data_IF_239602430575
#
_entry.id   IF_239602430575
#
_cell.length_a   1.000
_cell.length_b   1.000
_cell.length_c   1.000
_cell.angle_alpha   90.00
_cell.angle_beta   90.00
_cell.angle_gamma   90.00
#
_symmetry.space_group_name_H-M   'P 1'
#
loop_
_entity.id
_entity.type
_entity.pdbx_description
1 polymer ?
#
# COMPACT_ATOMS: atom_id res chain seq x y z
N UNK A 1 -5.85 19.52 4.31
CA UNK A 1 -6.98 18.71 4.64
C UNK A 1 -6.34 17.62 6.14
N UNK A 2 -7.21 16.78 6.38
CA UNK A 2 -6.97 16.09 7.84
C UNK A 2 -6.42 14.79 7.78
N UNK A 3 -5.15 14.57 8.55
CA UNK A 3 -4.53 13.19 8.21
C UNK A 3 -5.18 12.03 9.63
N UNK A 4 -4.75 10.91 8.75
CA UNK A 4 -6.13 9.93 9.67
C UNK A 4 -4.25 9.67 10.18
N UNK A 5 -3.44 9.49 9.36
CA UNK A 5 -1.95 9.07 10.51
C UNK A 5 -1.03 10.03 10.26
N UNK A 6 -0.38 10.54 10.80
CA UNK A 6 0.76 11.65 10.78
C UNK A 6 2.51 10.84 11.58
N UNK A 7 3.10 10.53 11.15
CA UNK A 7 4.24 10.63 11.59
C UNK A 7 5.71 11.50 10.96
N UNK A 8 6.09 11.74 12.37
CA UNK A 8 7.81 12.78 12.12
C UNK A 8 8.61 11.76 12.55
N UNK A 9 9.70 11.98 11.80
CA UNK A 9 11.02 11.14 12.37
C UNK A 9 10.66 10.23 12.85
N UNK A 10 9.72 9.13 12.91
CA UNK A 10 9.74 8.18 13.61
C UNK A 10 11.09 6.90 13.51
N UNK A 11 11.78 6.81 14.47
CA UNK A 11 12.62 5.62 14.72
C UNK A 11 12.32 4.65 15.80
N UNK A 12 12.74 3.57 15.32
CA UNK A 12 12.90 2.39 15.98
C UNK A 12 13.91 1.67 15.73
N UNK A 13 14.67 1.91 17.25
CA UNK A 13 16.10 0.66 17.20
C UNK A 13 15.45 -0.76 18.19
N UNK A 14 15.91 -2.23 17.57
CA UNK A 14 15.58 -3.08 18.56
C UNK A 14 17.39 -3.22 18.75
N UNK A 15 17.82 -3.26 19.74
CA UNK A 15 19.33 -3.66 20.26
C UNK A 15 20.19 -3.28 19.43
N UNK A 16 20.52 -4.26 18.07
CA UNK A 16 21.60 -3.67 17.34
C UNK A 16 20.85 -3.61 15.41
N UNK A 17 18.99 -3.41 15.42
CA UNK A 17 18.80 -3.64 14.13
C UNK A 17 17.87 -2.01 14.61
N UNK A 18 17.89 -1.04 13.34
CA UNK A 18 17.45 0.10 13.59
C UNK A 18 16.06 -0.11 12.21
N UNK A 19 14.88 -0.49 12.67
CA UNK A 19 14.16 -1.35 11.96
C UNK A 19 13.01 -0.07 11.31
N UNK A 20 13.42 1.21 11.42
CA UNK A 20 13.00 2.43 11.45
C UNK A 20 14.19 3.33 11.51
N UNK A 21 14.06 4.59 11.04
CA UNK A 21 15.08 5.46 10.37
C UNK A 21 14.59 7.36 10.19
N UNK A 22 13.68 7.23 10.98
CA UNK A 22 12.93 8.88 10.64
C UNK A 22 12.10 8.68 9.32
N UNK A 23 10.60 7.81 9.77
CA UNK A 23 9.53 7.53 8.91
C UNK A 23 8.93 8.88 9.42
N UNK A 24 8.89 9.43 8.05
CA UNK A 24 7.84 10.71 8.29
C UNK A 24 6.59 10.08 7.35
N UNK A 25 5.34 10.34 7.33
CA UNK A 25 4.05 9.86 6.53
C UNK A 25 3.34 10.83 7.18
N UNK A 26 2.30 11.06 5.98
CA UNK A 26 0.77 12.20 5.83
C UNK A 26 -0.14 11.13 4.91
N UNK A 27 -0.89 10.31 5.78
CA UNK A 27 -2.36 9.65 5.63
C UNK A 27 -3.45 10.68 5.27
N UNK A 28 -3.78 11.04 4.32
CA UNK A 28 -5.19 11.88 4.67
C UNK A 28 -6.22 11.09 4.70
N UNK A 29 -7.14 11.69 5.34
CA UNK A 29 -8.48 10.77 5.64
C UNK A 29 -9.42 10.68 4.31
N UNK A 30 -9.91 9.28 4.52
CA UNK A 30 -10.59 8.91 3.22
C UNK A 30 -10.29 8.30 1.86
N UNK A 31 -8.17 8.20 1.98
CA UNK A 31 -7.31 7.18 1.08
C UNK A 31 -7.60 5.76 1.09
N UNK A 32 -7.25 5.27 0.35
CA UNK A 32 -6.66 4.04 0.37
C UNK A 32 -5.29 3.84 0.49
N UNK A 33 -4.69 3.86 0.67
CA UNK A 33 -3.02 4.37 1.30
C UNK A 33 -2.29 2.88 1.80
N UNK A 34 -1.57 2.21 0.71
CA UNK A 34 -0.33 1.73 0.75
C UNK A 34 0.61 1.72 1.28
N UNK A 35 1.42 1.32 2.19
CA UNK A 35 2.79 1.01 2.79
C UNK A 35 3.35 -0.38 2.10
N UNK A 36 4.22 -0.12 1.35
CA UNK A 36 5.16 -0.92 0.75
C UNK A 36 6.22 -1.27 0.65
N UNK A 37 6.82 -2.30 0.30
CA UNK A 37 8.05 -2.52 0.64
C UNK A 37 8.69 -4.20 1.00
N UNK A 38 9.83 -4.51 0.71
CA UNK A 38 10.24 -5.92 0.77
C UNK A 38 10.46 -6.31 2.58
N UNK A 39 9.96 -8.01 2.67
CA UNK A 39 9.98 -8.20 4.62
C UNK A 39 11.30 -7.55 4.74
N UNK A 40 11.28 -7.40 5.97
CA UNK A 40 11.98 -6.48 7.42
C UNK A 40 12.62 -5.04 7.06
N UNK A 41 11.32 -4.06 5.70
CA UNK A 41 12.14 -2.92 5.40
C UNK A 41 11.02 -2.37 6.93
N UNK A 42 10.05 -2.86 7.68
CA UNK A 42 9.77 -2.28 8.73
C UNK A 42 8.30 -1.84 8.65
N UNK A 43 7.49 -2.30 7.70
CA UNK A 43 6.01 -2.12 7.25
C UNK A 43 5.61 -2.43 8.82
N UNK A 44 5.30 -3.70 9.52
CA UNK A 44 4.92 -4.26 10.64
C UNK A 44 5.47 -3.53 11.67
N UNK A 45 6.85 -3.21 11.82
CA UNK A 45 7.54 -2.32 12.79
C UNK A 45 6.48 -0.77 13.06
N UNK A 46 6.00 0.12 11.54
CA UNK A 46 5.64 0.99 12.00
C UNK A 46 3.95 0.93 12.49
N UNK A 47 3.48 0.10 12.00
CA UNK A 47 1.74 -0.66 12.36
C UNK A 47 1.74 -0.22 13.65
N UNK A 48 2.96 -1.69 14.53
CA UNK A 48 2.64 -1.65 15.53
C UNK A 48 3.27 -0.62 16.44
N UNK A 49 4.02 0.66 16.35
CA UNK A 49 4.11 1.80 16.83
C UNK A 49 2.73 2.50 16.32
N UNK A 50 1.79 2.85 15.26
CA UNK A 50 0.98 3.44 15.45
C UNK A 50 -0.14 2.70 16.29
N UNK A 51 -0.65 1.27 16.11
CA UNK A 51 -1.54 0.95 17.33
C UNK A 51 -1.16 0.81 18.59
N UNK A 52 0.24 1.57 19.10
CA UNK A 52 0.56 1.35 20.70
C UNK A 52 0.86 -0.08 21.49
N UNK A 53 1.14 -0.76 20.14
CA UNK A 53 1.47 -2.06 20.62
C UNK A 53 3.58 -2.67 21.10
N UNK A 54 4.04 -1.31 20.36
CA UNK A 54 5.38 -1.26 21.00
C UNK A 54 5.65 0.18 20.71
N UNK A 55 6.58 0.56 21.56
CA UNK A 55 6.77 2.12 21.72
C UNK A 55 7.98 2.48 20.64
N UNK A 56 7.64 3.78 20.37
CA UNK A 56 8.99 4.52 19.03
C UNK A 56 10.23 4.40 20.29
N UNK A 57 11.44 4.62 19.22
CA UNK A 57 12.22 4.78 19.57
C UNK A 57 12.64 6.46 20.47
N UNK A 58 12.29 7.30 18.98
CA UNK A 58 12.31 8.58 18.81
C UNK A 58 11.21 9.14 18.25
N UNK A 59 10.95 10.10 17.89
CA UNK A 59 9.77 11.03 16.71
C UNK A 59 9.06 10.62 17.46
N UNK A 60 7.53 11.06 16.59
CA UNK A 60 6.16 11.32 17.07
C UNK A 60 5.52 10.51 15.94
N UNK A 61 4.13 9.93 16.63
CA UNK A 61 3.75 9.27 15.59
C UNK A 61 1.89 9.62 16.23
N UNK A 62 0.87 10.18 15.56
CA UNK A 62 -0.49 10.21 15.67
C UNK A 62 -1.13 9.27 14.84
N UNK A 63 -2.44 9.04 15.33
CA UNK A 63 -3.85 8.47 14.98
C UNK A 63 -4.89 8.90 15.02
N UNK A 64 -5.67 9.44 14.12
CA UNK A 64 -6.91 10.00 14.41
C UNK A 64 -6.74 11.66 15.06
N UNK A 65 -5.76 12.05 14.84
CA UNK A 65 -5.24 13.42 15.91
C UNK A 65 -5.00 13.00 17.22
N UNK A 66 -4.72 11.82 17.80
CA UNK A 66 -4.26 11.20 18.88
C UNK A 66 -3.15 10.52 18.68
N UNK A 67 -1.94 11.00 19.89
CA UNK A 67 -0.50 10.59 20.11
C UNK A 67 -0.92 8.79 19.87
N UNK A 68 0.02 8.41 19.30
CA UNK A 68 -0.04 6.79 19.27
C UNK A 68 0.28 6.09 20.86
N UNK A 69 0.87 6.78 21.34
CA UNK A 69 1.12 6.59 22.76
C UNK A 69 -0.08 6.55 23.54
N UNK A 70 -0.80 7.38 23.41
CA UNK A 70 -1.94 6.90 24.40
C UNK A 70 -3.04 6.54 23.70
N UNK A 71 -3.06 5.74 22.08
CA UNK A 71 -4.07 5.26 21.64
C UNK A 71 -4.53 3.82 22.86
N UNK A 72 -5.91 3.99 23.23
CA UNK A 72 -5.94 2.50 24.55
C UNK A 72 -7.91 2.64 24.66
N UNK A 73 -8.58 2.16 24.82
CA UNK A 73 -9.47 2.26 25.51
C UNK A 73 -10.69 2.32 24.72
N UNK A 74 -11.28 3.82 24.44
CA UNK A 74 -12.23 4.29 23.63
C UNK A 74 -11.41 4.44 22.39
N UNK A 75 -10.66 5.09 21.68
CA UNK A 75 -9.76 5.44 20.81
C UNK A 75 -9.60 3.79 19.68
N UNK A 76 -9.59 2.89 20.10
CA UNK A 76 -9.94 1.65 19.87
C UNK A 76 -10.67 1.38 19.42
N UNK A 77 -11.89 1.46 19.45
CA UNK A 77 -13.42 1.66 19.01
C UNK A 77 -13.62 2.37 17.76
N UNK A 78 -12.56 3.22 17.06
CA UNK A 78 -12.50 4.19 15.87
C UNK A 78 -11.28 3.61 15.20
N UNK A 79 -10.95 2.53 14.99
CA UNK A 79 -9.73 2.01 14.43
C UNK A 79 -9.75 0.28 14.50
N UNK A 80 -10.15 -0.13 13.21
CA UNK A 80 -10.23 -1.50 12.82
C UNK A 80 -8.99 -2.00 12.22
N UNK A 81 -8.10 -3.18 13.39
CA UNK A 81 -7.33 -3.84 12.94
C UNK A 81 -6.65 -5.59 12.47
N UNK A 82 -6.23 -5.16 11.35
CA UNK A 82 -6.17 -6.91 11.31
C UNK A 82 -4.63 -7.31 10.61
N UNK A 83 -3.67 -8.35 11.60
CA UNK A 83 -2.50 -7.96 11.13
C UNK A 83 -2.54 -9.82 10.75
N UNK A 84 -1.30 -9.68 10.13
CA UNK A 84 -0.92 -11.12 8.58
C UNK A 84 -1.46 -12.55 10.08
N UNK A 85 -0.82 -12.46 11.45
CA UNK A 85 -0.74 -13.77 12.32
C UNK A 85 -1.74 -13.69 13.38
N UNK A 86 -3.17 -12.85 12.72
CA UNK A 86 -4.43 -12.44 13.77
C UNK A 86 -4.65 -13.83 14.65
N UNK A 87 -3.95 -13.50 15.74
CA UNK A 87 -4.61 -14.47 16.81
C UNK A 87 -5.78 -14.73 17.08
N UNK A 88 -6.75 -15.57 17.03
CA UNK A 88 -8.41 -15.70 17.84
C UNK A 88 -8.46 -16.42 18.34
N UNK A 89 -9.46 -16.69 19.16
CA UNK A 89 -9.57 -17.74 20.36
C UNK A 89 -10.34 -19.00 19.13
N UNK A 90 -9.14 -20.19 19.04
CA UNK A 90 -9.67 -21.28 18.01
C UNK A 90 -10.97 -22.04 18.72
N UNK A 91 -11.41 -21.96 20.15
CA UNK A 91 -12.06 -22.80 20.39
C UNK A 91 -13.47 -21.97 20.11
N UNK A 92 -13.91 -20.99 20.01
CA UNK A 92 -14.57 -19.94 19.57
C UNK A 92 -15.24 -20.65 18.48
N UNK A 93 -16.66 -20.04 17.74
CA UNK A 93 -16.98 -20.23 16.36
C UNK A 93 -16.82 -19.03 15.84
N UNK A 94 -17.23 -18.49 14.59
CA UNK A 94 -17.35 -17.44 14.12
C UNK A 94 -18.47 -16.65 14.83
N UNK A 95 -19.25 -16.72 15.00
CA UNK A 95 -21.18 -16.57 15.32
C UNK A 95 -20.37 -16.12 17.11
N UNK A 96 -19.81 -17.30 17.53
CA UNK A 96 -19.52 -16.81 19.15
C UNK A 96 -18.04 -15.69 19.28
N UNK A 97 -17.55 -15.42 18.17
CA UNK A 97 -16.30 -14.34 18.44
C UNK A 97 -16.93 -13.12 17.76
N UNK A 98 -17.93 -13.24 17.57
CA UNK A 98 -19.02 -11.83 16.63
C UNK A 98 -20.22 -11.04 17.83
N UNK A 99 -20.32 -12.02 18.27
CA UNK A 99 -21.56 -11.70 19.91
C UNK A 99 -20.31 -11.12 21.22
N UNK A 100 -19.30 -12.13 21.32
CA UNK A 100 -18.16 -11.88 22.40
C UNK A 100 -17.34 -10.33 21.94
N UNK A 101 -17.15 -9.96 20.84
CA UNK A 101 -16.39 -8.43 20.58
C UNK A 101 -17.64 -7.42 20.50
N UNK A 102 -18.95 -7.65 19.96
CA UNK A 102 -19.67 -6.88 20.67
C UNK A 102 -20.35 -5.51 21.19
N UNK A 103 -20.29 -6.10 22.67
CA UNK A 103 -20.50 -5.19 23.80
C UNK A 103 -19.31 -4.52 23.93
N UNK A 104 -18.03 -4.50 22.93
CA UNK A 104 -16.75 -3.89 23.29
C UNK A 104 -17.08 -2.37 22.55
N UNK A 105 -17.99 -2.70 21.54
CA UNK A 105 -18.13 -1.44 20.47
C UNK A 105 -19.22 -0.73 20.46
N UNK A 106 -19.30 0.23 21.01
CA UNK A 106 -20.56 1.07 20.82
C UNK A 106 -21.38 1.06 19.47
N UNK A 107 -21.29 1.16 18.69
CA UNK A 107 -21.11 1.65 17.09
C UNK A 107 -21.43 -0.29 16.49
N UNK A 108 -21.05 -1.35 17.52
CA UNK A 108 -21.61 -2.12 16.32
C UNK A 108 -23.48 -2.07 15.54
N UNK A 109 -22.66 -2.31 14.33
CA UNK A 109 -23.66 -2.72 13.88
C UNK A 109 -24.16 -4.22 13.37
N UNK A 110 -25.67 -4.47 14.00
CA UNK A 110 -25.71 -6.31 13.48
C UNK A 110 -26.42 -5.89 11.99
N UNK A 111 -26.88 -5.45 11.44
CA UNK A 111 -27.21 -5.40 10.01
C UNK A 111 -25.68 -5.46 9.13
N UNK A 112 -24.79 -4.71 9.21
CA UNK A 112 -23.69 -4.94 8.74
C UNK A 112 -22.94 -6.35 9.36
N UNK A 113 -22.94 -6.37 10.08
CA UNK A 113 -22.28 -7.82 10.59
C UNK A 113 -23.25 -8.96 9.72
N UNK A 114 -24.68 -9.02 9.45
CA UNK A 114 -25.22 -9.94 8.60
C UNK A 114 -24.44 -9.97 7.37
N UNK A 115 -24.68 -8.58 6.43
CA UNK A 115 -24.10 -8.94 5.01
C UNK A 115 -22.91 -9.34 5.26
N UNK A 116 -21.82 -8.36 6.25
CA UNK A 116 -20.11 -9.48 6.10
C UNK A 116 -20.18 -10.91 6.09
N UNK A 117 -21.17 -11.30 6.94
CA UNK A 117 -20.84 -12.79 6.87
C UNK A 117 -21.57 -13.02 5.79
N UNK A 118 -22.26 -12.52 4.98
CA UNK A 118 -22.82 -13.56 3.68
C UNK A 118 -22.01 -13.29 2.46
N UNK A 119 -21.63 -11.44 2.65
CA UNK A 119 -20.73 -11.45 1.64
C UNK A 119 -19.30 -12.10 2.01
N UNK A 120 -19.02 -12.91 2.58
CA UNK A 120 -17.51 -13.76 3.24
C UNK A 120 -17.89 -15.17 3.03
N UNK A 121 -19.11 -15.35 3.14
CA UNK A 121 -19.69 -16.59 2.91
C UNK A 121 -18.89 -17.39 4.57
N UNK A 122 -19.06 -16.91 5.54
CA UNK A 122 -18.80 -17.06 6.81
C UNK A 122 -19.66 -18.24 7.52
N UNK A 123 -19.21 -19.34 7.63
CA UNK A 123 -20.32 -20.03 8.43
C UNK A 123 -20.37 -19.93 10.35
N UNK A 124 -21.46 -19.74 10.46
CA UNK A 124 -21.84 -19.14 11.80
C UNK A 124 -21.18 -19.95 12.62
N UNK A 125 -21.70 -21.43 13.06
CA UNK A 125 -21.80 -22.47 13.65
C UNK A 125 -20.09 -23.07 13.43
N UNK A 126 -19.36 -22.77 12.42
CA UNK A 126 -17.63 -23.36 12.45
C UNK A 126 -16.77 -22.74 13.41
N UNK A 127 -15.68 -23.42 14.17
CA UNK A 127 -15.11 -23.20 15.16
C UNK A 127 -14.00 -22.59 14.20
N UNK A 128 -13.11 -21.43 14.61
CA UNK A 128 -12.31 -20.94 13.98
C UNK A 128 -11.12 -21.16 14.15
N UNK A 129 -10.62 -22.56 14.89
CA UNK A 129 -9.46 -23.54 13.85
C UNK A 129 -9.70 -24.05 13.20
N UNK A 130 -11.07 -24.78 12.31
CA UNK A 130 -11.31 -25.04 11.32
C UNK A 130 -11.43 -24.26 9.99
N UNK A 131 -11.14 -23.26 10.45
CA UNK A 131 -11.22 -22.52 8.92
C UNK A 131 -9.62 -22.33 8.61
N UNK A 132 -10.13 -22.05 7.51
CA UNK A 132 -8.74 -22.12 6.03
C UNK A 132 -8.39 -20.40 6.88
N UNK A 133 -6.88 -20.19 5.96
CA UNK A 133 -6.27 -18.85 6.40
C UNK A 133 -7.39 -17.91 5.72
N UNK A 134 -7.62 -17.89 4.75
CA UNK A 134 -8.37 -16.88 3.82
C UNK A 134 -9.50 -16.85 4.45
N UNK A 135 -10.66 -17.58 5.03
CA UNK A 135 -11.80 -17.85 5.53
C UNK A 135 -11.23 -16.93 7.56
N UNK A 136 -10.30 -17.42 8.13
CA UNK A 136 -9.82 -16.56 9.05
C UNK A 136 -9.51 -15.25 8.99
N UNK A 137 -9.17 -14.72 7.54
CA UNK A 137 -9.12 -13.39 7.68
C UNK A 137 -10.35 -12.86 7.30
N UNK A 138 -10.96 -13.35 6.53
CA UNK A 138 -12.34 -12.93 6.49
C UNK A 138 -13.17 -12.34 7.86
N UNK A 139 -13.28 -13.76 8.77
CA UNK A 139 -13.78 -13.19 9.99
C UNK A 139 -13.28 -12.20 10.76
N UNK A 140 -11.68 -12.23 10.54
CA UNK A 140 -11.18 -10.77 11.32
C UNK A 140 -11.58 -9.85 10.83
N UNK A 141 -11.44 -9.75 9.34
CA UNK A 141 -12.04 -8.43 8.77
C UNK A 141 -13.79 -7.88 9.33
N UNK A 142 -14.37 -8.93 8.62
CA UNK A 142 -15.68 -8.37 9.78
C UNK A 142 -16.01 -8.43 10.64
N UNK A 143 -15.42 -8.87 11.91
CA UNK A 143 -15.32 -8.16 13.00
C UNK A 143 -14.45 -7.19 13.43
N UNK A 144 -13.64 -6.62 12.64
CA UNK A 144 -13.43 -5.38 12.69
C UNK A 144 -14.05 -4.00 11.69
N UNK A 145 -14.82 -4.16 10.99
CA UNK A 145 -15.46 -3.57 10.12
C UNK A 145 -17.30 -3.45 10.55
N UNK A 146 -17.69 -4.27 10.98
CA UNK A 146 -18.83 -4.10 12.19
C UNK A 146 -19.54 -3.44 12.71
N UNK A 147 -18.21 -2.21 13.15
CA UNK A 147 -18.30 -1.31 14.13
C UNK A 147 -18.35 0.47 13.63
N UNK A 148 -18.43 0.06 12.24
CA UNK A 148 -18.23 1.68 11.08
C UNK A 148 -16.58 2.37 11.71
N UNK A 149 -15.30 1.65 11.34
CA UNK A 149 -14.12 2.07 11.93
C UNK A 149 -14.17 3.60 11.26
N UNK A 150 -13.44 4.45 11.59
CA UNK A 150 -12.87 5.60 10.69
C UNK A 150 -11.49 5.28 10.18
N UNK A 151 -10.57 4.77 10.75
CA UNK A 151 -9.70 4.07 10.04
C UNK A 151 -9.50 2.54 10.24
N UNK A 152 -9.17 1.92 9.01
CA UNK A 152 -8.79 0.36 9.20
C UNK A 152 -7.25 -0.20 8.68
N UNK A 153 -6.74 -0.38 9.80
CA UNK A 153 -5.35 -0.81 9.80
C UNK A 153 -5.01 -2.37 9.31
N UNK A 154 -4.42 -2.54 8.33
CA UNK A 154 -3.92 -4.08 7.88
C UNK A 154 -2.85 -4.46 7.38
N UNK A 155 -1.84 -5.42 8.22
CA UNK A 155 -0.77 -5.21 8.43
C UNK A 155 -0.69 -7.03 7.18
N UNK A 156 -0.05 -6.69 6.00
CA UNK A 156 0.25 -7.73 5.14
C UNK A 156 -1.07 -8.84 5.16
N UNK A 157 -2.38 -8.60 4.90
CA UNK A 157 -3.98 -8.81 4.88
C UNK A 157 -3.78 -10.13 3.83
N UNK A 158 -3.15 -9.82 2.34
CA UNK A 158 -3.15 -11.10 1.63
C UNK A 158 -2.13 -11.90 1.21
N UNK A 159 -1.11 -11.75 2.63
CA UNK A 159 0.05 -12.64 2.28
C UNK A 159 -0.55 -14.41 2.01
N UNK A 160 -0.23 -15.33 1.12
CA UNK A 160 -0.37 -16.52 0.93
C UNK A 160 -1.89 -16.70 1.08
N UNK A 161 -2.98 -15.94 0.75
CA UNK A 161 -4.32 -16.07 0.04
C UNK A 161 -4.16 -16.20 -1.12
N UNK A 162 -5.37 -16.90 -1.60
CA UNK A 162 -5.51 -17.66 -3.20
C UNK A 162 -5.99 -16.23 -3.78
N UNK A 163 -6.35 -15.96 -5.21
CA UNK A 163 -6.48 -14.90 -5.75
C UNK A 163 -7.81 -14.38 -5.60
N UNK A 164 -9.04 -15.33 -5.26
CA UNK A 164 -10.25 -15.60 -5.33
C UNK A 164 -10.58 -14.92 -3.92
N UNK A 165 -10.43 -14.94 -3.14
CA UNK A 165 -9.80 -15.18 -1.47
C UNK A 165 -9.72 -13.62 -1.52
N UNK A 166 -8.86 -12.88 -2.22
CA UNK A 166 -8.05 -11.77 -1.89
C UNK A 166 -9.10 -10.88 -2.83
N UNK A 167 -9.08 -10.92 -4.08
CA UNK A 167 -10.61 -10.11 -4.76
C UNK A 167 -11.51 -9.74 -3.74
N UNK A 168 -12.15 -11.08 -3.24
CA UNK A 168 -13.46 -10.69 -2.20
C UNK A 168 -12.81 -9.92 -0.91
N UNK A 169 -12.07 -9.89 -0.02
CA UNK A 169 -11.35 -9.03 0.67
C UNK A 169 -11.28 -7.46 0.14
N UNK A 170 -10.72 -7.13 -0.68
CA UNK A 170 -10.03 -6.16 -1.74
C UNK A 170 -11.49 -5.71 -1.60
N UNK A 171 -12.73 -6.37 -2.93
CA UNK A 171 -14.40 -5.82 -2.64
C UNK A 171 -15.06 -5.61 -1.16
N UNK A 172 -14.34 -6.23 -0.59
CA UNK A 172 -15.56 -5.83 1.02
C UNK A 172 -14.14 -4.40 1.43
N UNK A 173 -13.55 -4.35 1.53
CA UNK A 173 -12.58 -3.32 1.58
C UNK A 173 -13.23 -1.77 1.05
N UNK A 174 -13.38 -1.79 -0.21
CA UNK A 174 -13.53 -0.97 -1.21
C UNK A 174 -14.60 -0.22 -0.91
N UNK A 175 -16.04 -1.17 -0.98
CA UNK A 175 -17.19 -1.09 -0.34
C UNK A 175 -17.08 -0.28 0.94
N UNK A 176 -16.33 -0.18 1.51
CA UNK A 176 -15.84 0.94 2.86
C UNK A 176 -15.22 2.36 2.75
N UNK A 177 -14.47 1.97 1.67
CA UNK A 177 -13.51 3.47 1.38
C UNK A 177 -14.27 4.67 1.79
N UNK A 178 -15.61 4.50 0.87
CA UNK A 178 -16.06 6.54 1.24
C UNK A 178 -16.53 6.44 2.57
N UNK A 179 -16.65 5.40 3.48
CA UNK A 179 -16.40 5.75 5.54
C UNK A 179 -15.54 5.77 5.94
N UNK A 180 -14.56 4.83 5.57
CA UNK A 180 -13.40 5.06 6.30
C UNK A 180 -11.78 4.92 5.58
N UNK A 181 -10.63 5.79 6.31
CA UNK A 181 -9.51 5.68 5.71
C UNK A 181 -8.74 4.19 5.58
N UNK A 182 -8.53 3.93 4.53
CA UNK A 182 -7.57 2.33 5.07
C UNK A 182 -6.43 2.44 4.74
N UNK A 183 -5.63 2.03 5.45
CA UNK A 183 -4.63 1.75 6.04
C UNK A 183 -4.00 0.45 5.41
N UNK A 184 -3.16 -0.12 4.92
CA UNK A 184 -2.37 -1.54 4.22
C UNK A 184 -1.27 -1.91 4.06
N UNK A 185 -0.20 -2.35 4.65
CA UNK A 185 1.07 -2.57 4.59
C UNK A 185 0.59 -4.05 3.41
N UNK A 186 1.85 -4.31 2.28
CA UNK A 186 2.33 -5.15 1.74
C UNK A 186 3.65 -5.42 0.89
N UNK A 187 3.78 -6.62 0.29
CA UNK A 187 5.06 -6.85 -0.09
C UNK A 187 5.01 -6.57 -1.22
N UNK A 188 3.61 -6.86 -2.06
CA UNK A 188 3.11 -7.20 -3.70
C UNK A 188 2.64 -5.65 -3.94
N UNK A 189 3.42 -5.57 -5.41
CA UNK A 189 3.06 -4.16 -6.03
C UNK A 189 1.49 -4.30 -6.52
N UNK A 190 1.41 -5.46 -7.43
CA UNK A 190 0.16 -6.24 -8.52
C UNK A 190 -1.06 -5.82 -7.52
N UNK A 191 -0.91 -6.72 -5.97
CA UNK A 191 -2.50 -6.74 -5.51
C UNK A 191 -2.78 -4.65 -4.94
N UNK A 192 -1.62 -4.33 -4.64
CA UNK A 192 -1.51 -2.56 -4.26
C UNK A 192 -2.47 -1.98 -5.46
N UNK A 193 -1.34 -2.09 -6.57
CA UNK A 193 -2.07 -1.20 -7.65
C UNK A 193 -3.30 -1.17 -8.13
N UNK A 194 -4.64 -2.16 -7.69
CA UNK A 194 -5.71 -2.46 -8.04
C UNK A 194 -6.63 -1.59 -7.18
N UNK A 195 -6.13 -1.52 -6.32
CA UNK A 195 -7.44 -0.67 -5.28
C UNK A 195 -6.52 0.77 -4.47
N UNK A 196 -5.37 0.86 -4.36
CA UNK A 196 -5.29 1.92 -3.51
C UNK A 196 -4.77 3.18 -4.11
N UNK A 197 -4.99 4.59 -3.77
CA UNK A 197 -5.16 5.73 -4.07
C UNK A 197 -4.05 6.29 -3.74
N UNK A 198 -2.77 5.91 -2.50
CA UNK A 198 -1.88 6.58 -2.59
C UNK A 198 -0.74 5.45 -1.95
N UNK A 199 0.48 4.82 -2.37
CA UNK A 199 1.28 4.53 -2.12
C UNK A 199 2.64 5.19 -1.26
N UNK A 200 3.31 4.18 -0.08
CA UNK A 200 4.50 5.07 0.63
C UNK A 200 5.42 3.63 -0.06
N UNK A 201 6.58 4.15 -0.44
CA UNK A 201 8.00 2.87 -0.16
C UNK A 201 8.64 2.77 0.28
N UNK A 202 8.46 1.82 1.38
CA UNK A 202 9.65 1.53 2.51
C UNK A 202 10.69 0.52 2.31
N UNK A 203 12.13 0.96 2.51
CA UNK A 203 13.21 0.02 2.27
C UNK A 203 14.38 0.48 3.38
N UNK A 204 14.93 -1.04 4.48
CA UNK A 204 15.74 -0.85 5.09
C UNK A 204 14.98 0.57 6.25
N UNK A 205 14.06 0.65 6.64
CA UNK A 205 13.70 1.65 7.48
C UNK A 205 13.60 2.96 7.17
N UNK A 206 14.08 3.62 5.62
CA UNK A 206 13.24 4.64 4.93
C UNK A 206 11.97 4.50 4.37
N UNK A 207 11.66 5.69 4.24
CA UNK A 207 10.83 6.06 3.24
C UNK A 207 11.53 6.52 2.24
N UNK A 208 11.24 5.98 0.86
CA UNK A 208 12.19 6.17 -0.77
C UNK A 208 11.50 7.31 -1.35
N UNK A 209 9.61 6.67 -1.09
CA UNK A 209 8.78 7.95 -1.84
C UNK A 209 7.52 7.91 -1.33
N UNK A 210 6.41 9.01 -1.77
CA UNK A 210 5.37 8.34 -1.35
C UNK A 210 4.72 9.29 -2.56
N UNK A 211 3.82 8.73 -3.26
CA UNK A 211 3.06 9.37 -3.69
C UNK A 211 1.12 8.74 -4.34
N UNK A 212 0.95 9.71 -4.62
CA UNK A 212 -0.77 9.30 -5.16
C UNK A 212 -0.36 8.19 -6.84
N UNK A 213 -1.07 7.54 -6.51
CA UNK A 213 -1.08 5.98 -7.58
C UNK A 213 -1.17 6.79 -9.31
N UNK A 214 -2.12 8.17 -9.29
CA UNK A 214 -2.50 8.82 -9.98
C UNK A 214 -1.70 9.42 -11.23
N UNK A 215 -1.05 9.93 -10.12
CA UNK A 215 0.24 10.94 -10.45
C UNK A 215 1.62 10.08 -10.40
N UNK A 216 2.02 9.49 -10.48
CA UNK A 216 3.02 7.78 -10.62
C UNK A 216 2.51 7.44 -12.06
N UNK A 217 1.53 6.71 -12.68
CA UNK A 217 0.30 6.40 -13.23
C UNK A 217 0.76 7.18 -14.93
N UNK A 218 0.45 8.69 -14.20
CA UNK A 218 0.42 9.59 -15.62
C UNK A 218 1.63 10.00 -15.63
N UNK A 219 2.47 10.14 -14.88
CA UNK A 219 4.42 10.52 -15.36
C UNK A 219 5.11 10.10 -15.26
N UNK A 220 4.82 8.52 -15.62
CA UNK A 220 5.72 7.45 -16.12
C UNK A 220 5.27 7.00 -17.49
N UNK A 221 5.79 6.61 -18.19
CA UNK A 221 6.19 5.94 -19.81
C UNK A 221 7.48 5.58 -19.92
N UNK A 222 6.69 3.84 -20.68
CA UNK A 222 7.64 3.68 -21.25
C UNK A 222 7.71 4.57 -22.70
N UNK A 223 9.03 4.60 -23.31
CA UNK A 223 8.69 4.96 -24.78
C UNK A 223 9.36 3.90 -25.50
N UNK A 224 8.91 3.89 -27.15
CA UNK A 224 9.48 3.26 -28.13
C UNK A 224 9.69 4.06 -28.96
N UNK A 225 11.23 4.43 -29.94
CA UNK A 225 10.87 5.03 -30.98
C UNK A 225 11.64 4.12 -32.02
N UNK A 226 11.11 4.63 -33.29
CA UNK A 226 11.57 3.47 -34.80
C UNK A 226 12.46 4.19 -34.99
N UNK A 227 13.64 4.32 -36.02
CA UNK A 227 14.18 5.11 -37.07
C UNK A 227 14.12 4.37 -38.24
N UNK A 228 14.34 4.82 -39.26
CA UNK A 228 14.58 4.20 -40.86
C UNK A 228 16.68 3.93 -40.53
N UNK A 229 17.27 4.08 -39.64
CA UNK A 229 18.50 3.64 -39.59
C UNK A 229 19.25 3.89 -38.14
N UNK A 230 20.07 2.76 -37.92
CA UNK A 230 20.68 2.80 -36.69
C UNK A 230 20.93 3.73 -35.67
N UNK A 231 20.25 3.74 -34.67
CA UNK A 231 20.46 4.83 -33.53
C UNK A 231 21.31 4.76 -32.78
N UNK A 232 21.58 5.89 -32.20
CA UNK A 232 22.79 5.73 -31.27
C UNK A 232 22.02 6.38 -29.96
N UNK A 233 22.56 5.71 -28.78
CA UNK A 233 22.45 6.75 -27.39
C UNK A 233 22.80 8.04 -27.09
N UNK A 234 22.72 9.19 -27.15
CA UNK A 234 23.26 10.49 -27.06
C UNK A 234 23.79 10.66 -25.69
N UNK A 235 24.83 11.49 -25.84
CA UNK A 235 25.31 11.74 -24.60
C UNK A 235 25.11 12.77 -24.11
N UNK A 236 23.79 13.32 -24.05
CA UNK A 236 22.76 14.42 -23.85
C UNK A 236 21.60 14.14 -23.85
N UNK A 237 21.18 13.37 -23.05
CA UNK A 237 19.59 13.07 -22.84
C UNK A 237 19.37 13.95 -21.42
N UNK A 238 18.02 14.19 -21.63
CA UNK A 238 16.84 14.80 -20.02
C UNK A 238 17.69 13.58 -18.97
N UNK A 239 17.18 14.34 -17.78
CA UNK A 239 17.82 13.27 -16.61
C UNK A 239 16.45 12.36 -16.38
N UNK A 240 15.41 12.92 -16.65
CA UNK A 240 13.80 12.31 -16.69
C UNK A 240 13.73 10.67 -17.61
N UNK A 241 14.86 10.36 -18.49
CA UNK A 241 15.31 9.13 -19.65
C UNK A 241 15.80 8.34 -19.17
N UNK A 242 15.10 7.66 -18.05
CA UNK A 242 15.76 6.46 -17.36
C UNK A 242 16.08 5.02 -18.01
N UNK A 243 17.06 4.37 -18.24
CA UNK A 243 17.04 3.31 -18.69
C UNK A 243 17.62 3.19 -20.52
N UNK A 244 17.65 4.19 -21.20
CA UNK A 244 17.76 4.55 -22.08
C UNK A 244 18.42 3.44 -22.88
N UNK A 245 18.16 3.36 -23.53
CA UNK A 245 18.93 1.83 -24.36
C UNK A 245 18.62 2.08 -25.94
N UNK A 246 19.63 1.60 -27.34
CA UNK A 246 18.99 1.24 -28.55
C UNK A 246 20.04 0.36 -28.70
N UNK A 247 18.90 -0.10 -29.91
CA UNK A 247 19.83 -1.64 -30.62
C UNK A 247 18.62 -1.36 -32.19
N UNK A 248 19.99 -1.53 -33.06
CA UNK A 248 19.57 -1.38 -34.45
C UNK A 248 18.78 -0.12 -34.81
N UNK A 249 17.78 -0.21 -35.24
CA UNK A 249 16.76 1.10 -35.38
C UNK A 249 16.01 1.71 -34.26
N UNK A 250 15.70 0.84 -33.17
CA UNK A 250 14.99 0.75 -31.78
C UNK A 250 15.40 1.45 -31.12
N UNK A 251 15.44 2.67 -30.48
CA UNK A 251 15.64 3.41 -29.01
C UNK A 251 14.52 2.85 -28.20
N UNK A 252 14.99 2.21 -26.96
CA UNK A 252 14.00 2.52 -26.03
C UNK A 252 14.33 3.02 -24.19
N UNK A 253 13.55 3.42 -23.55
CA UNK A 253 13.78 4.13 -22.62
C UNK A 253 12.36 4.29 -21.53
N UNK A 254 12.28 5.18 -20.59
CA UNK A 254 11.16 4.96 -19.22
C UNK A 254 11.53 6.95 -19.49
N UNK A 255 10.57 7.30 -19.58
CA UNK A 255 10.41 9.06 -19.42
C UNK A 255 9.05 9.11 -17.77
N UNK A 256 10.59 9.61 -16.87
CA UNK A 256 9.72 9.30 -15.24
C UNK A 256 8.76 11.01 -15.29
N UNK A 257 8.93 11.67 -16.65
CA UNK A 257 8.59 13.02 -16.36
C UNK A 257 7.53 13.40 -17.20
N UNK A 258 7.43 12.06 -17.87
CA UNK A 258 6.00 12.35 -19.71
C UNK A 258 5.57 13.62 -19.30
N UNK A 259 5.11 14.38 -20.60
CA UNK A 259 4.66 15.20 -20.69
C UNK A 259 3.88 15.21 -22.21
N UNK A 260 2.47 15.04 -22.35
CA UNK A 260 2.15 14.70 -24.32
C UNK A 260 2.81 15.65 -25.28
N UNK A 261 3.04 17.22 -24.64
CA UNK A 261 3.35 17.85 -25.37
C UNK A 261 4.99 18.46 -25.52
N UNK A 262 5.74 17.99 -24.32
CA UNK A 262 7.19 18.27 -23.94
C UNK A 262 7.74 16.88 -24.41
N UNK A 263 7.30 15.98 -24.31
CA UNK A 263 8.21 14.64 -24.41
C UNK A 263 8.27 14.36 -25.84
N UNK A 264 7.41 14.39 -26.51
CA UNK A 264 7.65 14.20 -28.15
C UNK A 264 8.40 15.38 -28.74
N UNK A 265 8.92 16.68 -28.16
CA UNK A 265 9.59 17.97 -28.88
C UNK A 265 11.18 17.55 -28.35
N UNK A 266 11.34 17.37 -26.76
CA UNK A 266 12.56 16.65 -26.46
C UNK A 266 12.70 15.50 -27.09
N UNK A 267 12.18 14.56 -27.70
CA UNK A 267 12.54 13.38 -28.27
C UNK A 267 13.52 14.07 -29.55
N UNK A 268 12.85 14.62 -30.71
CA UNK A 268 12.98 15.16 -31.85
C UNK A 268 14.19 15.90 -31.41
N UNK A 269 14.48 16.83 -30.24
CA UNK A 269 15.58 17.68 -30.41
C UNK A 269 16.41 17.28 -29.86
N UNK A 270 17.12 15.75 -29.89
CA UNK A 270 17.95 14.88 -29.13
C UNK A 270 18.17 13.87 -30.15
N UNK A 271 17.05 13.67 -30.79
CA UNK A 271 17.09 12.26 -32.07
C UNK A 271 16.81 12.73 -33.57
N UNK A 272 16.57 14.16 -33.23
CA UNK A 272 15.84 14.08 -35.13
C UNK A 272 14.61 13.39 -34.87
N UNK A 273 13.88 13.58 -36.16
CA UNK A 273 12.60 12.95 -36.40
C UNK A 273 12.15 11.06 -36.92
N UNK A 274 11.93 10.75 -35.68
CA UNK A 274 11.83 8.88 -35.70
C UNK A 274 10.33 8.78 -36.48
N UNK A 275 10.70 7.91 -36.86
CA UNK A 275 9.54 6.88 -38.02
C UNK A 275 8.32 6.58 -37.43
N UNK A 276 8.29 5.97 -36.17
CA UNK A 276 7.41 6.15 -35.30
C UNK A 276 7.81 7.02 -33.87
N UNK A 277 6.78 6.81 -32.87
CA UNK A 277 6.87 7.00 -31.20
C UNK A 277 5.69 6.50 -30.72
N UNK A 278 6.04 5.21 -29.89
CA UNK A 278 5.04 5.10 -28.99
C UNK A 278 5.01 5.12 -27.52
N UNK A 279 4.03 5.78 -26.60
CA UNK A 279 3.95 5.92 -25.21
C UNK A 279 3.14 4.98 -24.75
N UNK A 280 3.69 4.09 -23.76
CA UNK A 280 2.64 2.87 -23.35
C UNK A 280 2.86 3.32 -22.01
N UNK A 281 1.60 2.60 -20.66
CA UNK A 281 1.42 3.11 -19.70
C UNK A 281 2.36 1.78 -18.82
N UNK A 282 3.08 2.38 -17.67
CA UNK A 282 3.82 1.43 -17.49
C UNK A 282 2.83 0.77 -15.73
N UNK A 283 3.53 -0.28 -15.54
CA UNK A 283 2.89 -0.97 -14.37
C UNK A 283 3.79 -0.21 -13.26
N UNK A 284 3.28 -0.77 -12.04
CA UNK A 284 3.46 -0.09 -11.00
C UNK A 284 4.63 -0.72 -10.26
N UNK A 285 5.02 -2.05 -10.72
CA UNK A 285 6.08 -3.00 -10.64
C UNK A 285 7.34 -2.45 -11.70
N UNK A 286 6.80 -1.87 -12.68
CA UNK A 286 7.68 -1.67 -13.67
C UNK A 286 8.33 -0.34 -13.65
N UNK A 287 7.08 0.52 -12.73
CA UNK A 287 8.06 1.74 -12.06
C UNK A 287 9.02 1.39 -11.15
N UNK A 288 8.97 1.12 -10.41
CA UNK A 288 9.58 0.52 -9.43
C UNK A 288 10.91 -0.13 -9.34
N UNK A 289 10.89 -0.97 -10.66
CA UNK A 289 11.90 -1.60 -11.00
C UNK A 289 12.73 -0.92 -11.52
N UNK A 290 12.43 0.34 -12.49
CA UNK A 290 13.06 1.69 -13.19
C UNK A 290 13.86 2.85 -12.26
N UNK A 291 12.99 2.70 -10.90
CA UNK A 291 13.50 3.51 -9.95
C UNK A 291 14.21 2.89 -9.21
N UNK A 292 14.37 1.44 -8.40
CA UNK A 292 15.49 1.07 -8.36
C UNK A 292 16.62 1.10 -8.87
N UNK A 293 16.78 0.67 -10.28
CA UNK A 293 18.34 0.30 -10.67
C UNK A 293 18.27 1.74 -11.38
N UNK A 294 17.83 3.04 -11.53
CA UNK A 294 18.24 4.63 -11.35
C UNK A 294 18.84 4.99 -10.21
N UNK A 295 18.19 4.41 -9.31
CA UNK A 295 19.02 4.83 -7.98
C UNK A 295 20.14 4.27 -7.62
N UNK A 296 20.84 3.17 -8.17
CA UNK A 296 22.13 2.41 -8.25
C UNK A 296 23.08 2.86 -8.78
N UNK A 297 22.93 3.35 -9.64
CA UNK A 297 23.47 3.73 -10.76
C UNK A 297 24.09 5.14 -10.70
N UNK A 298 23.45 6.06 -9.36
CA UNK A 298 23.86 7.29 -8.93
C UNK A 298 24.70 7.78 -7.55
N UNK A 299 25.03 5.83 -7.13
CA UNK A 299 26.02 5.50 -6.00
C UNK A 299 27.17 5.42 -6.17
#
# INVERSE_FOLDING_TARGET
MTNAIQTEDLVKKFRRVEALRGLTLDVPEGAVYALVGPNGAGKTTAIKILMNIISATSGRAAVLGVESSQIRGHYLQSIGYVSENQQMPEWMTVGALLNYLRPFYPTWDTNLEAELKKQFDLPRDRKLRHLSRGMRMKAALASSLAYHPKLIVLDEPFTGLDPLVRDELIQGLLDRAEESTIFVSSHDLAEIETFASHIAYLEEGNLKFEEELSSLANRFREVELTFDSAATVPQNQPASWLQLSAAAAVVRFTDCRFDAERTPADIRGVFGEPRNMTFSPMSLRSIFLTMAKSGRNSA
#
